data_IF_800073479698
#
_entry.id   IF_800073479698
#
_cell.length_a   1.000
_cell.length_b   1.000
_cell.length_c   1.000
_cell.angle_alpha   90.00
_cell.angle_beta   90.00
_cell.angle_gamma   90.00
#
_symmetry.space_group_name_H-M   'P 1'
#
loop_
_entity.id
_entity.type
_entity.pdbx_description
1 polymer ?
#
# COMPACT_ATOMS: atom_id res chain seq x y z
N UNK A 1 14.28 -15.49 15.31
CA UNK A 1 12.59 -15.52 16.61
C UNK A 1 12.26 -14.36 15.81
N UNK A 2 10.58 -14.40 15.92
CA UNK A 2 9.87 -13.38 15.42
C UNK A 2 9.56 -12.37 16.96
N UNK A 3 9.36 -11.07 16.45
CA UNK A 3 8.61 -10.36 17.94
C UNK A 3 7.15 -10.53 17.70
N UNK A 4 6.46 -10.52 19.29
CA UNK A 4 5.19 -10.28 19.37
C UNK A 4 4.30 -9.42 18.23
N UNK A 5 3.61 -9.55 17.44
CA UNK A 5 2.59 -8.64 16.97
C UNK A 5 2.08 -7.53 18.04
N UNK A 6 2.02 -6.31 17.48
CA UNK A 6 1.63 -5.13 18.41
C UNK A 6 0.07 -4.83 18.57
N UNK A 7 -0.51 -5.77 17.95
CA UNK A 7 -2.34 -5.79 17.86
C UNK A 7 -2.66 -6.86 19.08
N UNK A 8 -3.29 -5.95 20.11
CA UNK A 8 -3.92 -6.49 21.45
C UNK A 8 -5.47 -7.99 20.73
N UNK A 9 -4.62 -8.46 21.76
CA UNK A 9 -5.00 -9.82 21.35
C UNK A 9 -4.80 -11.05 19.85
N UNK A 10 -3.59 -10.52 19.23
CA UNK A 10 -3.03 -11.48 18.40
C UNK A 10 -1.97 -12.25 19.40
N UNK A 11 -2.21 -13.50 18.76
CA UNK A 11 -1.31 -14.70 19.38
C UNK A 11 0.09 -14.84 18.22
N UNK A 12 -0.25 -13.90 16.75
CA UNK A 12 0.84 -14.41 16.01
C UNK A 12 2.46 -13.59 16.12
N UNK A 13 3.60 -13.88 15.79
CA UNK A 13 4.65 -13.35 15.46
C UNK A 13 4.57 -12.14 14.03
N UNK A 14 5.31 -10.98 14.79
CA UNK A 14 5.85 -10.10 13.34
C UNK A 14 6.87 -10.82 12.69
N UNK A 15 6.91 -11.36 11.45
CA UNK A 15 8.44 -11.88 10.75
C UNK A 15 9.55 -11.33 10.87
N UNK A 16 10.73 -11.43 10.94
CA UNK A 16 11.99 -10.70 10.71
C UNK A 16 12.20 -9.66 9.37
N UNK A 17 11.63 -9.78 8.43
CA UNK A 17 11.06 -9.20 7.00
C UNK A 17 10.55 -8.12 7.16
N UNK A 18 9.37 -7.69 8.21
CA UNK A 18 8.69 -6.64 7.99
C UNK A 18 9.03 -6.44 10.18
N UNK A 19 10.30 -6.34 10.87
CA UNK A 19 9.99 -6.72 12.23
C UNK A 19 9.79 -5.08 12.95
N UNK A 20 10.67 -4.08 11.94
CA UNK A 20 10.25 -2.49 12.21
C UNK A 20 8.25 -2.67 12.13
N UNK A 21 7.77 -2.95 11.33
CA UNK A 21 6.83 -3.26 10.91
C UNK A 21 5.51 -3.34 12.75
N UNK A 22 6.36 -4.71 13.31
CA UNK A 22 6.21 -4.96 14.82
C UNK A 22 4.58 -5.62 14.54
N UNK A 23 4.10 -6.28 12.92
CA UNK A 23 3.11 -6.83 12.74
C UNK A 23 3.29 -7.78 12.06
N UNK A 24 2.26 -9.13 12.16
CA UNK A 24 2.02 -10.13 12.02
C UNK A 24 1.46 -9.93 10.21
N UNK A 25 2.12 -11.09 9.65
CA UNK A 25 1.69 -10.77 8.17
C UNK A 25 0.58 -10.42 7.51
N UNK A 26 -0.68 -10.87 8.72
CA UNK A 26 -2.25 -11.25 8.69
C UNK A 26 -2.55 -9.56 8.49
N UNK A 27 -1.74 -8.82 10.38
CA UNK A 27 -2.73 -7.55 10.33
C UNK A 27 -1.79 -6.60 9.34
N UNK A 28 0.05 -6.64 8.93
CA UNK A 28 0.48 -5.88 8.15
C UNK A 28 -0.37 -5.80 6.67
N UNK A 29 -0.66 -6.60 6.02
CA UNK A 29 -1.68 -6.90 4.90
C UNK A 29 -2.86 -6.21 4.75
N UNK A 30 -3.71 -6.51 6.43
CA UNK A 30 -5.09 -5.49 7.02
C UNK A 30 -4.40 -4.48 7.00
N UNK A 31 -3.70 -3.76 7.48
CA UNK A 31 -3.52 -2.04 8.01
C UNK A 31 -2.82 -1.58 6.52
N UNK A 32 -2.41 -2.35 5.45
CA UNK A 32 -1.70 -1.79 4.74
C UNK A 32 -3.04 -1.57 3.19
N UNK A 33 -3.83 -2.77 2.99
CA UNK A 33 -5.52 -2.84 2.36
C UNK A 33 -6.27 -1.26 2.82
N UNK A 34 -6.26 -1.44 4.51
CA UNK A 34 -6.77 -0.20 5.38
C UNK A 34 -6.31 1.53 4.39
N UNK A 35 -4.95 1.71 4.33
CA UNK A 35 -4.31 2.51 4.23
C UNK A 35 -4.52 3.04 2.71
N UNK A 36 -4.72 2.01 2.07
CA UNK A 36 -4.80 2.24 0.33
C UNK A 36 -6.05 2.54 0.18
N UNK A 37 -6.66 2.03 1.00
CA UNK A 37 -8.64 2.09 0.53
C UNK A 37 -8.57 3.67 1.29
N UNK A 38 -8.09 4.30 2.11
CA UNK A 38 -8.03 5.61 2.27
C UNK A 38 -6.94 6.57 1.73
N UNK A 39 -5.83 6.67 1.06
CA UNK A 39 -5.20 7.17 -0.05
C UNK A 39 -6.13 7.28 -1.60
N UNK A 40 -6.80 6.43 -1.86
CA UNK A 40 -7.70 6.34 -2.97
C UNK A 40 -9.18 6.70 -2.67
N UNK A 41 -9.53 7.29 -1.75
CA UNK A 41 -10.70 8.06 -1.48
C UNK A 41 -9.95 9.31 -1.60
N UNK A 42 -9.03 9.67 -1.12
CA UNK A 42 -8.42 10.89 -0.97
C UNK A 42 -8.36 11.35 -2.75
N UNK A 43 -7.43 10.73 -3.30
CA UNK A 43 -6.93 10.58 -4.80
C UNK A 43 -8.59 10.52 -5.93
N UNK A 44 -9.36 10.24 -5.73
CA UNK A 44 -10.79 10.17 -6.36
C UNK A 44 -10.94 11.29 -6.28
N UNK A 45 -10.93 12.53 -6.00
CA UNK A 45 -11.21 14.06 -6.61
C UNK A 45 -10.52 14.75 -7.38
N UNK A 46 -9.31 14.11 -7.43
CA UNK A 46 -8.53 14.26 -8.79
C UNK A 46 -6.71 15.59 -8.45
N UNK A 47 -7.40 16.06 -7.04
CA UNK A 47 -7.16 17.30 -6.46
C UNK A 47 -6.42 17.78 -5.62
N UNK A 48 -5.44 16.03 -5.42
CA UNK A 48 -4.48 15.82 -4.55
C UNK A 48 -3.34 16.73 -5.06
N UNK A 49 -2.40 17.37 -4.10
CA UNK A 49 -0.79 18.23 -4.37
C UNK A 49 -0.06 17.30 -4.67
N UNK A 50 0.52 17.78 -5.79
CA UNK A 50 2.15 17.18 -6.05
C UNK A 50 2.69 16.20 -4.69
N UNK A 51 2.96 17.11 -3.98
CA UNK A 51 4.01 16.63 -3.08
C UNK A 51 2.80 15.36 -1.95
N UNK A 52 1.86 15.26 -2.00
CA UNK A 52 0.72 14.76 -1.79
C UNK A 52 0.66 13.01 -2.79
N UNK A 53 0.78 13.47 -3.97
CA UNK A 53 1.21 12.34 -4.71
C UNK A 53 2.29 11.44 -4.47
N UNK A 54 3.58 12.31 -4.88
CA UNK A 54 4.79 11.97 -3.74
C UNK A 54 4.83 10.80 -2.71
N UNK A 55 4.08 11.72 -1.63
CA UNK A 55 4.04 10.44 -0.56
C UNK A 55 3.69 9.10 -0.76
N UNK A 56 1.82 9.32 -2.23
CA UNK A 56 1.63 8.28 -2.02
C UNK A 56 2.24 6.87 -2.48
N UNK A 57 3.03 7.69 -3.90
CA UNK A 57 3.93 6.66 -4.51
C UNK A 57 4.97 6.35 -3.51
N UNK A 58 5.84 6.84 -2.59
CA UNK A 58 7.01 6.65 -1.60
C UNK A 58 6.11 5.42 -0.91
N UNK A 59 5.13 5.71 -0.40
CA UNK A 59 4.27 5.15 0.53
C UNK A 59 4.10 3.22 -0.32
N UNK A 60 3.58 3.43 -1.59
CA UNK A 60 2.98 2.67 -2.37
C UNK A 60 4.63 1.48 -2.57
N UNK A 61 5.62 2.37 -3.01
CA UNK A 61 6.87 2.18 -2.96
C UNK A 61 7.24 1.03 -1.85
N UNK A 62 7.49 1.50 -0.74
CA UNK A 62 8.30 1.49 0.02
C UNK A 62 7.41 -0.18 0.48
N UNK A 63 6.18 0.23 0.87
CA UNK A 63 5.24 -1.44 1.33
C UNK A 63 4.91 -2.24 -0.05
N UNK A 64 5.18 -2.13 -0.69
CA UNK A 64 5.60 -2.89 -2.20
C UNK A 64 6.80 -3.53 -2.02
N UNK A 65 7.95 -3.26 -1.65
CA UNK A 65 9.16 -3.93 -1.21
C UNK A 65 9.23 -4.51 0.12
N UNK A 66 8.63 -3.88 1.37
CA UNK A 66 8.07 -4.99 2.25
C UNK A 66 7.31 -6.05 2.05
N UNK A 67 6.41 -6.32 1.23
CA UNK A 67 5.83 -7.19 1.11
C UNK A 67 6.05 -7.72 0.09
N UNK A 68 7.00 -7.77 -1.10
CA UNK A 68 7.86 -8.74 -1.87
C UNK A 68 8.83 -9.39 -0.55
N UNK A 69 9.68 -8.47 0.30
CA UNK A 69 10.06 -9.16 1.39
C UNK A 69 9.47 -10.49 2.11
N UNK A 70 8.58 -10.04 2.66
CA UNK A 70 7.54 -11.14 3.44
C UNK A 70 7.28 -12.08 2.42
N UNK A 71 7.48 -12.13 1.12
CA UNK A 71 6.66 -13.17 0.33
C UNK A 71 7.84 -14.38 -0.35
N UNK A 72 9.36 -13.66 -0.49
CA UNK A 72 10.56 -14.23 -0.80
C UNK A 72 11.10 -14.61 0.66
N UNK A 73 11.62 -14.07 1.53
CA UNK A 73 11.93 -14.39 2.73
C UNK A 73 12.13 -15.99 3.40
N UNK A 74 11.34 -17.05 2.22
CA UNK A 74 11.61 -18.41 2.47
C UNK A 74 10.91 -18.96 4.11
N UNK A 75 10.01 -18.04 4.07
CA UNK A 75 8.77 -18.19 5.33
C UNK A 75 7.91 -18.97 5.16
N UNK A 76 7.77 -20.04 5.93
CA UNK A 76 6.63 -20.56 5.64
C UNK A 76 5.08 -20.40 5.54
N UNK A 77 4.36 -19.94 4.36
CA UNK A 77 3.29 -18.93 4.88
C UNK A 77 2.16 -20.40 4.14
N UNK A 78 0.91 -20.22 4.79
CA UNK A 78 -0.18 -20.99 4.41
C UNK A 78 -0.60 -20.15 3.29
N UNK A 79 -1.13 -21.14 2.64
CA UNK A 79 -2.25 -20.61 1.26
C UNK A 79 -2.99 -19.71 1.02
N UNK A 80 -4.02 -19.51 2.57
CA UNK A 80 -4.47 -18.07 2.71
C UNK A 80 -3.60 -17.00 2.83
N UNK A 81 -2.69 -17.39 3.32
CA UNK A 81 -1.90 -15.93 3.63
C UNK A 81 -1.02 -15.47 2.15
N UNK A 82 -0.56 -16.48 1.52
CA UNK A 82 0.00 -16.16 0.19
C UNK A 82 -0.81 -15.53 -0.63
N UNK A 83 -2.48 -16.42 -0.97
CA UNK A 83 -3.35 -15.76 -1.08
C UNK A 83 -3.82 -13.90 -0.85
N UNK A 84 -3.78 -13.97 0.28
CA UNK A 84 -4.13 -12.37 0.85
C UNK A 84 -2.36 -11.16 0.60
N UNK A 85 -1.33 -12.05 0.23
CA UNK A 85 -0.28 -11.01 0.16
C UNK A 85 -0.24 -10.98 -1.73
N UNK A 86 -0.85 -11.52 -2.19
CA UNK A 86 -1.32 -11.62 -4.01
C UNK A 86 -2.67 -10.49 -3.88
N UNK A 87 -3.13 -10.64 -3.18
CA UNK A 87 -4.98 -9.71 -3.15
C UNK A 87 -3.76 -7.86 -2.72
N UNK A 88 -3.12 -8.07 -1.31
CA UNK A 88 -2.27 -7.15 -0.91
C UNK A 88 -1.56 -6.46 -1.88
N UNK A 89 -0.59 -7.26 -2.75
CA UNK A 89 0.02 -6.59 -4.24
C UNK A 89 -1.47 -6.07 -5.22
N UNK A 90 -2.05 -6.60 -5.91
CA UNK A 90 -3.19 -5.81 -6.30
C UNK A 90 -3.77 -4.52 -6.08
N UNK A 91 -3.94 -4.41 -4.51
CA UNK A 91 -3.96 -3.22 -4.46
C UNK A 91 -3.59 -2.13 -4.34
N UNK A 92 -2.23 -2.54 -3.81
CA UNK A 92 -0.77 -1.53 -4.32
C UNK A 92 -0.85 -1.29 -5.54
N UNK A 93 -0.77 -1.94 -6.28
CA UNK A 93 -1.25 -1.75 -8.09
C UNK A 93 -2.05 -0.84 -8.36
N UNK A 94 -3.55 -1.23 -7.93
CA UNK A 94 -4.84 0.00 -8.13
C UNK A 94 -4.32 1.26 -7.90
N UNK A 95 -3.58 0.87 -6.88
CA UNK A 95 -3.73 2.67 -5.95
C UNK A 95 -2.95 3.81 -6.65
N UNK A 96 -1.71 2.59 -7.15
CA UNK A 96 -1.08 3.40 -8.04
C UNK A 96 -1.81 3.68 -9.82
N UNK A 97 -2.04 2.80 -10.12
CA UNK A 97 -2.79 3.00 -11.84
C UNK A 97 -4.20 3.99 -11.48
N UNK A 98 -4.98 4.29 -9.71
CA UNK A 98 -5.93 5.11 -9.54
C UNK A 98 -4.50 6.66 -9.48
N UNK A 99 -3.98 6.56 -8.86
CA UNK A 99 -2.61 8.18 -8.82
C UNK A 99 -2.62 8.43 -10.35
N UNK A 100 -1.69 7.44 -10.70
CA UNK A 100 -1.74 7.79 -12.25
C UNK A 100 -3.06 8.35 -13.18
N UNK A 101 -4.10 8.04 -13.31
CA UNK A 101 -5.23 8.13 -13.96
C UNK A 101 -5.74 9.46 -12.89
N UNK A 102 -5.83 10.16 -11.80
CA UNK A 102 -5.89 10.93 -11.43
C UNK A 102 -5.33 12.28 -11.79
N UNK A 103 -3.72 11.92 -11.99
CA UNK A 103 -3.22 12.62 -12.64
C UNK A 103 -3.34 13.41 -14.11
N UNK A 104 -3.45 12.02 -14.77
CA UNK A 104 -3.82 12.41 -16.53
C UNK A 104 -5.07 13.74 -15.96
N UNK A 105 -6.10 13.75 -15.51
CA UNK A 105 -7.58 14.15 -15.35
C UNK A 105 -6.80 15.94 -14.81
N UNK A 106 -5.85 15.97 -13.68
CA UNK A 106 -5.46 17.18 -13.46
C UNK A 106 -4.63 17.83 -14.33
N UNK A 107 -3.96 17.15 -15.41
CA UNK A 107 -3.32 17.67 -16.61
C UNK A 107 -4.23 17.97 -17.66
N UNK A 108 -5.28 17.64 -18.03
CA UNK A 108 -6.18 18.05 -19.00
C UNK A 108 -7.08 19.64 -18.27
N UNK A 109 -7.16 19.17 -17.51
CA UNK A 109 -7.69 20.47 -16.99
C UNK A 109 -7.41 21.79 -17.07
N UNK A 110 -5.72 21.81 -17.09
CA UNK A 110 -4.98 23.19 -17.09
C UNK A 110 -4.60 23.81 -18.60
N UNK A 111 -5.37 22.50 -19.78
CA UNK A 111 -5.27 23.16 -21.35
C UNK A 111 -6.47 23.59 -21.74
N UNK A 112 -7.05 24.23 -20.70
CA UNK A 112 -8.35 25.09 -21.37
C UNK A 112 -8.09 26.38 -20.52
N UNK A 113 -7.42 27.06 -21.30
CA UNK A 113 -7.50 28.54 -21.27
C UNK A 113 -6.50 29.41 -22.27
N UNK A 114 -7.87 29.39 -23.44
CA UNK A 114 -7.40 30.22 -24.30
C UNK A 114 -8.09 31.58 -24.27
N UNK A 115 -6.76 32.06 -24.03
CA UNK A 115 -7.34 33.76 -23.38
C UNK A 115 -6.10 34.45 -23.54
N UNK A 116 -5.51 35.09 -24.49
CA UNK A 116 -5.07 36.53 -25.29
C UNK A 116 -4.22 36.47 -26.39
#
# INVERSE_FOLDING_TARGET
>A
MGTPCQISGCKNEAPQAIAEQRLCVLHFTLSLEASCAEMRRETALGNAPQDRQRDIMRFITENGERLARVATSGLHLTDDLKARILSTFLTLMNLRENLDRSNMRSSFGRSSHPLR
#
